data_IF_733836028030
#
_entry.id   IF_733836028030
#
_cell.length_a   1.000
_cell.length_b   1.000
_cell.length_c   1.000
_cell.angle_alpha   90.00
_cell.angle_beta   90.00
_cell.angle_gamma   90.00
#
_symmetry.space_group_name_H-M   'P 1'
#
loop_
_entity.id
_entity.type
_entity.pdbx_description
1 polymer ?
#
# COMPACT_ATOMS: atom_id res chain seq x y z
N UNK A 1 -52.83 26.47 -39.92
CA UNK A 1 -51.91 27.50 -40.29
C UNK A 1 -50.80 27.40 -39.34
N UNK A 2 -50.37 27.36 -40.81
CA UNK A 2 -48.43 28.74 -40.99
C UNK A 2 -47.38 27.86 -40.48
N UNK A 3 -46.85 26.92 -41.99
CA UNK A 3 -45.34 26.59 -41.97
C UNK A 3 -44.50 27.30 -41.92
N UNK A 4 -43.58 27.31 -41.19
CA UNK A 4 -41.67 28.21 -42.10
C UNK A 4 -40.85 26.79 -42.20
N UNK A 5 -40.84 27.03 -42.97
CA UNK A 5 -39.46 26.30 -43.63
C UNK A 5 -38.45 26.95 -43.88
N UNK A 6 -37.07 26.82 -42.91
CA UNK A 6 -35.61 27.16 -43.72
C UNK A 6 -34.46 25.93 -43.50
N UNK A 7 -34.07 25.28 -44.40
CA UNK A 7 -33.13 25.72 -45.22
C UNK A 7 -31.12 25.47 -44.52
N UNK A 8 -31.44 24.17 -44.93
CA UNK A 8 -29.93 24.03 -45.12
C UNK A 8 -28.59 25.02 -46.18
N UNK A 9 -27.13 25.23 -45.26
CA UNK A 9 -26.48 25.54 -45.76
C UNK A 9 -25.25 24.60 -45.51
N UNK A 10 -24.90 24.18 -46.70
CA UNK A 10 -23.71 23.28 -46.30
C UNK A 10 -22.67 24.18 -46.99
N UNK A 11 -21.63 24.19 -45.62
CA UNK A 11 -20.16 24.78 -46.27
C UNK A 11 -18.80 23.75 -46.31
N UNK A 12 -18.98 23.67 -47.79
CA UNK A 12 -17.27 22.99 -48.11
C UNK A 12 -16.13 24.38 -47.89
N UNK A 13 -15.47 23.38 -47.03
CA UNK A 13 -13.66 23.82 -46.87
C UNK A 13 -13.04 22.99 -47.57
N UNK A 14 -12.24 23.60 -48.81
CA UNK A 14 -11.47 23.31 -49.58
C UNK A 14 -9.92 23.02 -48.13
N UNK A 15 -9.23 21.78 -48.65
CA UNK A 15 -7.98 21.37 -48.36
C UNK A 15 -6.88 22.42 -49.38
N UNK A 16 -6.02 22.98 -48.47
CA UNK A 16 -4.68 23.54 -49.15
C UNK A 16 -3.70 22.63 -48.34
N UNK A 17 -2.81 21.68 -49.56
CA UNK A 17 -1.88 21.28 -49.15
C UNK A 17 -0.78 22.39 -49.22
N UNK A 18 0.17 22.51 -48.34
CA UNK A 18 1.56 23.54 -48.42
C UNK A 18 2.39 22.52 -48.77
N UNK A 19 3.34 22.10 -49.38
CA UNK A 19 4.29 21.69 -49.30
C UNK A 19 5.46 22.57 -48.68
N UNK A 20 6.54 21.62 -48.02
CA UNK A 20 7.70 22.76 -47.51
C UNK A 20 8.49 21.55 -48.01
N UNK A 21 9.40 22.71 -48.75
CA UNK A 21 10.34 22.55 -49.72
C UNK A 21 11.96 22.45 -48.71
N UNK A 22 12.51 21.46 -49.08
CA UNK A 22 13.85 20.80 -48.30
C UNK A 22 14.81 21.95 -49.00
N UNK A 23 15.06 22.72 -47.96
CA UNK A 23 16.39 23.50 -48.52
C UNK A 23 18.17 22.77 -48.16
N UNK A 24 18.55 21.85 -49.55
CA UNK A 24 20.06 21.48 -49.55
C UNK A 24 20.86 22.22 -49.31
N UNK A 25 21.64 22.42 -48.63
CA UNK A 25 22.91 22.96 -48.34
C UNK A 25 24.09 22.42 -48.73
N UNK A 26 24.64 22.53 -49.76
CA UNK A 26 26.20 21.85 -50.27
C UNK A 26 27.83 21.54 -49.11
N UNK A 27 27.84 20.61 -49.25
CA UNK A 27 29.23 20.37 -48.39
C UNK A 27 30.02 20.92 -47.37
N UNK A 28 30.34 19.61 -46.20
CA UNK A 28 31.44 19.84 -45.98
C UNK A 28 31.79 18.05 -45.98
N UNK A 29 33.06 17.32 -46.07
CA UNK A 29 33.24 16.48 -46.56
C UNK A 29 34.45 15.93 -45.28
N UNK A 30 33.68 15.08 -44.35
CA UNK A 30 34.43 14.35 -43.19
C UNK A 30 34.10 13.01 -43.52
N UNK A 31 35.67 12.19 -42.89
CA UNK A 31 35.80 10.89 -42.77
C UNK A 31 34.85 9.88 -43.02
N UNK A 32 34.31 9.22 -43.73
CA UNK A 32 33.83 7.84 -43.68
C UNK A 32 34.05 7.08 -42.86
N UNK A 33 32.72 6.58 -42.00
CA UNK A 33 33.44 5.43 -40.98
C UNK A 33 33.64 4.30 -41.37
N UNK A 34 34.35 3.19 -41.33
CA UNK A 34 34.56 1.94 -41.81
C UNK A 34 33.72 1.10 -41.19
N UNK A 35 33.20 -0.12 -41.76
CA UNK A 35 32.14 -0.64 -41.70
C UNK A 35 32.47 -1.43 -41.16
N UNK A 36 32.69 -2.25 -39.53
CA UNK A 36 33.30 -3.09 -39.32
C UNK A 36 32.71 -4.68 -39.72
N UNK A 37 33.64 -5.63 -40.25
CA UNK A 37 33.68 -6.97 -41.07
C UNK A 37 32.24 -7.75 -40.07
N UNK A 38 31.62 -8.36 -41.36
CA UNK A 38 30.80 -8.81 -41.06
C UNK A 38 31.48 -10.36 -40.99
N UNK A 39 31.24 -10.46 -40.01
CA UNK A 39 31.61 -11.94 -38.99
C UNK A 39 31.00 -12.90 -40.01
N UNK A 40 31.44 -14.21 -40.38
CA UNK A 40 30.53 -15.53 -40.67
C UNK A 40 28.74 -15.36 -39.82
N UNK A 41 28.03 -15.98 -40.88
CA UNK A 41 26.39 -15.85 -40.77
C UNK A 41 26.39 -17.29 -39.92
N UNK A 42 25.86 -17.37 -38.73
CA UNK A 42 25.67 -18.32 -37.73
C UNK A 42 24.06 -18.77 -38.50
N UNK A 43 24.37 -20.25 -38.86
CA UNK A 43 22.58 -21.05 -39.32
C UNK A 43 22.46 -20.88 -38.14
N UNK A 44 20.78 -20.92 -38.49
CA UNK A 44 19.66 -21.01 -38.09
C UNK A 44 19.93 -21.87 -36.78
N UNK A 45 19.45 -22.08 -35.23
CA UNK A 45 20.23 -22.79 -35.25
C UNK A 45 18.76 -23.61 -34.73
N UNK A 46 19.33 -24.80 -33.54
CA UNK A 46 18.42 -25.94 -33.52
C UNK A 46 17.52 -25.18 -32.08
N UNK A 47 16.24 -25.86 -31.42
CA UNK A 47 15.39 -25.05 -30.36
C UNK A 47 16.54 -25.56 -29.61
N UNK A 48 17.28 -24.52 -28.64
CA UNK A 48 17.31 -24.69 -26.89
C UNK A 48 16.70 -25.55 -26.29
N UNK A 49 17.37 -26.03 -25.55
CA UNK A 49 16.88 -27.15 -24.55
C UNK A 49 15.68 -26.29 -23.89
N UNK A 50 14.60 -27.07 -23.56
CA UNK A 50 13.64 -26.52 -22.57
C UNK A 50 14.29 -26.21 -21.21
N UNK A 51 13.50 -25.03 -20.49
CA UNK A 51 14.00 -24.70 -19.51
C UNK A 51 13.82 -25.76 -18.49
N UNK A 52 14.69 -25.62 -17.41
CA UNK A 52 13.91 -27.10 -16.13
C UNK A 52 12.86 -26.56 -16.18
N UNK A 53 11.88 -27.83 -15.67
CA UNK A 53 10.80 -27.61 -15.12
C UNK A 53 10.76 -27.75 -13.46
N UNK A 54 10.32 -26.59 -13.74
CA UNK A 54 10.12 -26.35 -11.67
C UNK A 54 9.31 -26.71 -11.37
N UNK A 55 9.39 -27.73 -10.05
CA UNK A 55 8.51 -29.09 -9.49
C UNK A 55 7.70 -27.98 -9.19
N UNK A 56 6.45 -27.79 -9.17
CA UNK A 56 5.13 -27.64 -8.83
C UNK A 56 4.62 -27.57 -7.01
N UNK A 57 5.53 -28.79 -7.10
CA UNK A 57 5.15 -29.49 -5.00
C UNK A 57 5.99 -28.46 -4.18
N UNK A 58 6.55 -27.34 -4.56
CA UNK A 58 6.85 -26.40 -3.27
C UNK A 58 6.27 -25.54 -3.24
N UNK A 59 4.93 -25.53 -3.90
CA UNK A 59 3.96 -24.27 -3.56
C UNK A 59 3.02 -24.62 -3.28
N UNK A 60 2.69 -26.13 -2.39
CA UNK A 60 1.74 -26.85 -1.39
C UNK A 60 1.90 -27.27 -0.32
N UNK A 61 3.35 -26.78 0.23
CA UNK A 61 2.96 -27.32 1.52
C UNK A 61 2.29 -26.71 3.01
N UNK A 62 1.38 -27.32 3.39
CA UNK A 62 0.26 -27.02 4.19
C UNK A 62 1.08 -26.32 5.12
N UNK A 63 0.63 -25.24 5.82
CA UNK A 63 1.50 -24.62 6.87
C UNK A 63 1.28 -25.66 8.08
N UNK A 64 2.05 -26.33 8.24
CA UNK A 64 2.01 -27.19 9.56
C UNK A 64 1.78 -26.72 10.84
N UNK A 65 0.79 -26.57 11.40
CA UNK A 65 -0.13 -26.12 12.61
C UNK A 65 0.80 -26.49 13.97
N UNK A 66 1.23 -25.74 14.28
CA UNK A 66 1.88 -26.07 15.32
C UNK A 66 1.64 -27.01 16.50
N UNK A 67 2.30 -28.19 17.03
CA UNK A 67 1.40 -29.26 17.57
C UNK A 67 0.66 -28.89 18.75
N UNK A 68 -0.43 -29.19 18.80
CA UNK A 68 -1.47 -28.69 20.23
C UNK A 68 -0.98 -29.18 21.11
N UNK A 69 -0.06 -27.96 22.14
CA UNK A 69 0.06 -28.25 23.49
C UNK A 69 -0.77 -29.01 24.12
N UNK A 70 -0.31 -30.52 24.39
CA UNK A 70 -1.62 -31.07 25.54
C UNK A 70 -1.17 -30.52 26.84
N UNK A 71 -2.04 -30.28 27.08
CA UNK A 71 -2.15 -29.57 28.83
C UNK A 71 -1.44 -30.35 29.99
N UNK A 72 -0.66 -30.02 30.07
CA UNK A 72 0.54 -30.66 30.70
C UNK A 72 -0.58 -30.91 32.45
N UNK A 73 -1.30 -32.10 32.65
CA UNK A 73 -1.66 -32.09 34.15
C UNK A 73 -1.32 -31.94 35.41
N UNK A 74 -1.53 -31.09 36.03
CA UNK A 74 -0.65 -31.18 37.66
C UNK A 74 0.03 -31.90 38.13
N UNK A 75 0.99 -32.63 38.16
CA UNK A 75 1.67 -33.49 39.31
C UNK A 75 1.81 -32.98 40.09
N UNK A 76 1.03 -33.88 41.44
CA UNK A 76 1.04 -34.32 42.54
C UNK A 76 2.37 -34.70 43.06
N UNK A 77 3.28 -33.82 43.60
CA UNK A 77 4.02 -34.15 44.68
C UNK A 77 4.14 -33.06 46.05
N UNK A 78 3.38 -33.78 46.75
CA UNK A 78 3.44 -33.20 47.94
C UNK A 78 4.96 -33.45 48.58
N UNK A 79 5.49 -32.31 49.49
CA UNK A 79 6.08 -32.71 50.34
C UNK A 79 5.24 -32.87 51.77
N UNK A 80 5.56 -33.46 53.03
CA UNK A 80 5.27 -33.52 54.03
C UNK A 80 6.03 -32.85 54.80
N UNK A 81 6.03 -31.50 55.43
CA UNK A 81 6.40 -31.43 57.10
C UNK A 81 5.23 -30.19 57.50
N UNK A 82 4.65 -30.30 58.32
CA UNK A 82 4.03 -29.88 59.04
C UNK A 82 5.02 -28.50 60.14
N UNK A 83 4.15 -27.73 60.22
CA UNK A 83 3.68 -26.19 60.94
C UNK A 83 2.80 -26.06 61.12
N UNK A 84 2.14 -26.39 61.85
CA UNK A 84 0.60 -25.43 63.01
C UNK A 84 0.87 -24.65 63.09
N UNK A 85 -0.04 -23.19 62.43
CA UNK A 85 -0.06 -22.12 63.30
C UNK A 85 -1.19 -21.96 64.35
N UNK A 86 -0.86 -21.32 65.30
CA UNK A 86 -2.03 -21.34 66.60
C UNK A 86 -2.75 -20.54 66.14
N UNK A 87 -4.38 -20.56 66.34
CA UNK A 87 -5.47 -19.70 66.50
C UNK A 87 -5.18 -18.77 67.03
N UNK A 88 -5.01 -17.20 66.50
CA UNK A 88 -5.31 -15.82 67.17
C UNK A 88 -6.11 -15.49 67.17
N UNK A 89 -7.02 -15.65 68.53
CA UNK A 89 -8.39 -14.69 69.02
C UNK A 89 -8.53 -13.30 68.41
N UNK A 90 -9.36 -13.22 67.70
CA UNK A 90 -9.77 -12.28 67.05
C UNK A 90 -11.07 -11.63 67.49
N UNK A 91 -11.82 -11.32 68.37
CA UNK A 91 -12.65 -10.63 69.09
C UNK A 91 -12.42 -8.98 69.44
N UNK A 92 -11.94 -8.50 68.43
CA UNK A 92 -12.58 -6.86 68.40
C UNK A 92 -13.72 -6.53 68.08
N UNK A 93 -14.64 -5.88 68.87
CA UNK A 93 -16.01 -5.47 68.28
C UNK A 93 -15.61 -3.63 68.01
N UNK A 94 -16.07 -3.25 66.90
CA UNK A 94 -15.93 -1.82 66.53
C UNK A 94 -17.06 -1.27 67.19
N UNK A 95 -15.54 -0.27 67.67
CA UNK A 95 -16.19 0.86 68.41
C UNK A 95 -16.60 1.51 67.49
N UNK A 96 -17.73 2.21 67.98
CA UNK A 96 -18.80 3.17 67.91
C UNK A 96 -18.13 4.40 68.09
N UNK A 97 -18.46 5.59 67.03
CA UNK A 97 -17.60 7.07 67.23
C UNK A 97 -18.70 7.61 67.86
N UNK A 98 -17.61 8.63 68.72
CA UNK A 98 -18.83 9.57 69.93
C UNK A 98 -19.63 10.24 69.15
N UNK A 99 -20.57 10.74 69.42
CA UNK A 99 -21.57 11.35 68.61
C UNK A 99 -21.51 12.47 69.27
N UNK A 100 -21.43 13.29 67.95
CA UNK A 100 -20.69 14.66 68.20
C UNK A 100 -22.22 15.67 68.30
N UNK A 101 -21.74 16.47 69.58
CA UNK A 101 -22.90 16.95 70.28
C UNK A 101 -23.29 18.46 69.30
N UNK A 102 -24.14 19.24 68.71
CA UNK A 102 -24.17 20.54 67.51
C UNK A 102 -23.69 21.50 68.48
N UNK A 103 -22.65 21.87 67.80
CA UNK A 103 -22.13 23.23 68.60
C UNK A 103 -23.50 24.21 68.22
N UNK A 104 -24.17 25.38 68.75
CA UNK A 104 -24.58 26.62 68.33
C UNK A 104 -23.87 27.32 67.64
N UNK A 105 -23.89 27.04 66.72
CA UNK A 105 -22.74 28.29 65.30
C UNK A 105 -24.11 29.65 65.38
N UNK A 106 -23.50 30.89 65.69
CA UNK A 106 -24.97 31.92 65.52
C UNK A 106 -25.13 32.14 64.15
N UNK A 107 -25.80 32.81 63.68
CA UNK A 107 -25.98 32.94 62.24
C UNK A 107 -25.18 34.08 61.68
N UNK A 108 -24.27 33.50 61.05
CA UNK A 108 -23.36 33.91 60.06
C UNK A 108 -24.39 35.63 59.13
N UNK A 109 -23.23 36.72 59.20
CA UNK A 109 -23.53 37.76 58.77
C UNK A 109 -23.63 37.54 57.49
N UNK A 110 -24.32 38.30 56.75
CA UNK A 110 -24.67 38.07 55.14
C UNK A 110 -23.59 38.68 54.58
N UNK A 111 -23.13 37.46 53.77
CA UNK A 111 -21.92 37.47 52.34
C UNK A 111 -22.03 39.06 52.14
N UNK A 112 -21.17 39.54 51.71
CA UNK A 112 -21.04 41.00 50.64
C UNK A 112 -21.88 40.37 49.28
N UNK A 113 -22.29 41.30 48.59
CA UNK A 113 -22.89 40.66 47.16
C UNK A 113 -21.62 40.42 45.90
N UNK A 114 -21.09 39.53 45.81
CA UNK A 114 -20.26 39.05 45.11
C UNK A 114 -20.76 39.56 43.69
N UNK A 115 -21.00 40.48 43.04
CA UNK A 115 -21.31 40.54 41.62
C UNK A 115 -19.91 39.76 41.08
N UNK A 116 -21.02 38.48 40.10
CA UNK A 116 -19.99 37.83 39.28
C UNK A 116 -19.88 38.35 38.19
N UNK A 117 -18.05 38.24 37.74
CA UNK A 117 -17.45 38.92 36.91
C UNK A 117 -17.98 38.33 35.39
N UNK A 118 -18.03 39.34 35.01
CA UNK A 118 -19.04 39.15 33.31
C UNK A 118 -17.87 38.61 32.65
N UNK A 119 -17.96 37.33 31.84
CA UNK A 119 -17.18 36.82 31.29
C UNK A 119 -16.09 37.29 30.05
N UNK A 120 -15.42 37.78 30.07
CA UNK A 120 -14.54 38.76 29.13
C UNK A 120 -15.27 37.62 27.82
N UNK A 121 -15.20 38.64 26.32
CA UNK A 121 -15.51 37.75 25.18
C UNK A 121 -14.36 36.65 24.69
N UNK A 122 -14.59 35.54 24.65
CA UNK A 122 -13.65 35.00 23.85
C UNK A 122 -13.25 35.71 22.54
N UNK A 123 -11.89 35.69 22.87
CA UNK A 123 -11.13 36.12 21.54
C UNK A 123 -11.76 35.20 20.06
N UNK A 124 -11.90 36.10 19.26
CA UNK A 124 -12.25 35.70 17.51
C UNK A 124 -11.47 34.14 17.51
N UNK A 125 -12.41 32.69 17.02
CA UNK A 125 -11.10 31.91 16.41
C UNK A 125 -10.97 32.86 15.20
N UNK A 126 -9.36 32.68 15.11
CA UNK A 126 -8.58 32.87 13.91
C UNK A 126 -8.82 31.25 12.91
N UNK A 127 -10.10 31.20 12.15
CA UNK A 127 -9.97 29.94 10.92
C UNK A 127 -8.38 29.66 10.53
N UNK A 128 -8.02 29.06 11.06
CA UNK A 128 -6.53 28.56 10.01
C UNK A 128 -7.32 28.12 8.46
N UNK A 129 -6.71 28.84 7.04
CA UNK A 129 -6.85 28.59 5.90
C UNK A 129 -6.80 27.01 5.73
N UNK A 130 -7.73 26.45 5.33
CA UNK A 130 -7.64 24.57 5.15
C UNK A 130 -6.28 24.22 4.51
N UNK A 131 -5.18 23.49 4.46
CA UNK A 131 -4.05 22.94 4.12
C UNK A 131 -4.55 22.29 2.96
N UNK A 132 -4.01 23.05 1.65
CA UNK A 132 -4.61 22.76 0.42
C UNK A 132 -3.76 20.75 0.07
N UNK A 133 -4.31 20.05 -0.92
CA UNK A 133 -4.10 18.80 -0.70
C UNK A 133 -2.50 18.20 -1.64
N UNK A 134 -2.09 17.38 -1.19
CA UNK A 134 -1.02 16.86 -1.83
C UNK A 134 -0.38 16.31 -3.16
N UNK A 135 -1.72 15.39 -2.71
CA UNK A 135 -1.98 14.41 -3.84
C UNK A 135 -3.21 14.42 -4.28
N UNK A 136 -3.82 13.28 -5.42
CA UNK A 136 -5.04 13.23 -5.63
C UNK A 136 -5.39 11.75 -5.72
N UNK A 137 -6.64 10.90 -5.85
CA UNK A 137 -6.90 9.59 -5.62
C UNK A 137 -8.22 9.83 -5.72
N UNK A 138 -8.85 8.38 -6.95
CA UNK A 138 -9.69 7.36 -6.89
C UNK A 138 -10.24 7.27 -6.08
N UNK A 139 -11.66 7.00 -6.21
CA UNK A 139 -12.66 5.82 -5.37
C UNK A 139 -12.13 4.80 -5.07
N UNK A 140 -12.31 3.99 -3.46
CA UNK A 140 -11.67 3.00 -3.36
C UNK A 140 -12.61 1.79 -4.45
N UNK A 141 -11.65 0.62 -4.86
CA UNK A 141 -12.38 -0.31 -6.02
C UNK A 141 -12.54 0.10 -6.95
N UNK A 142 -12.15 1.56 -7.27
CA UNK A 142 -12.20 2.27 -9.20
C UNK A 142 -10.72 1.68 -10.00
N UNK A 143 -11.19 0.53 -10.31
CA UNK A 143 -9.78 -0.35 -11.05
C UNK A 143 -9.32 0.59 -12.38
N UNK A 144 -8.48 0.57 -13.12
CA UNK A 144 -8.57 0.77 -14.25
C UNK A 144 -9.39 -0.33 -15.57
N UNK A 145 -9.81 0.58 -15.81
CA UNK A 145 -11.24 -0.06 -17.29
C UNK A 145 -10.74 -0.94 -17.62
N UNK A 146 -11.49 -2.58 -17.37
CA UNK A 146 -10.90 -3.84 -18.15
C UNK A 146 -10.06 -4.43 -17.30
N UNK A 147 -9.65 -4.20 -16.12
CA UNK A 147 -8.55 -4.59 -15.31
C UNK A 147 -9.05 -5.72 -14.49
N UNK A 148 -10.16 -5.78 -14.22
CA UNK A 148 -10.66 -6.52 -13.47
C UNK A 148 -12.21 -6.10 -12.65
N UNK A 149 -12.84 -6.44 -11.02
CA UNK A 149 -13.71 -6.24 -10.42
C UNK A 149 -13.34 -5.73 -9.48
N UNK A 150 -13.23 -4.33 -9.30
CA UNK A 150 -12.66 -3.46 -7.67
C UNK A 150 -14.08 -3.57 -6.64
N UNK A 151 -13.18 -4.10 -5.00
CA UNK A 151 -14.24 -3.39 -4.30
C UNK A 151 -13.81 -2.39 -3.37
N UNK A 152 -15.41 -2.12 -3.59
CA UNK A 152 -15.66 -0.43 -3.20
C UNK A 152 -15.87 0.05 -1.84
N UNK A 153 -15.27 -0.86 -0.68
CA UNK A 153 -15.19 -0.71 0.56
C UNK A 153 -14.80 0.85 1.11
N UNK A 154 -15.59 1.62 2.05
CA UNK A 154 -15.08 2.62 2.79
C UNK A 154 -14.58 2.09 4.34
N UNK A 155 -13.50 1.26 3.88
CA UNK A 155 -13.36 1.12 5.65
C UNK A 155 -11.83 1.12 5.78
N UNK A 156 -10.88 1.74 6.54
CA UNK A 156 -9.60 1.70 6.93
C UNK A 156 -9.50 1.09 7.50
N UNK A 157 -9.03 -0.48 7.29
CA UNK A 157 -8.88 -1.62 7.94
C UNK A 157 -7.40 -1.59 8.83
N UNK A 158 -6.51 -0.87 8.92
CA UNK A 158 -5.29 -0.44 9.41
C UNK A 158 -5.52 0.94 9.98
N UNK A 159 -5.96 1.83 10.64
CA UNK A 159 -6.17 3.19 10.83
C UNK A 159 -4.75 3.92 11.64
N UNK A 160 -4.05 3.22 12.25
CA UNK A 160 -2.98 3.25 12.99
C UNK A 160 -1.77 3.46 12.27
N UNK A 161 -1.85 2.78 11.69
CA UNK A 161 -0.59 2.08 10.85
C UNK A 161 0.45 3.36 10.29
N UNK A 162 1.66 3.52 9.77
CA UNK A 162 2.12 4.86 9.40
C UNK A 162 2.46 4.02 8.05
N UNK A 163 2.66 5.22 6.96
CA UNK A 163 2.96 4.61 5.94
C UNK A 163 4.06 3.79 5.23
N UNK A 164 4.67 2.90 4.40
CA UNK A 164 5.27 1.78 4.47
C UNK A 164 6.66 2.54 3.64
N UNK A 165 6.65 3.44 3.11
CA UNK A 165 7.69 4.48 2.54
C UNK A 165 8.06 5.61 3.19
N UNK A 166 9.07 5.56 3.60
CA UNK A 166 9.48 6.39 5.12
C UNK A 166 9.35 8.45 4.45
N UNK A 167 9.81 8.60 3.71
CA UNK A 167 9.80 9.80 3.27
C UNK A 167 9.84 10.16 1.47
N UNK A 168 10.13 9.10 0.48
CA UNK A 168 10.02 9.60 -0.82
C UNK A 168 8.32 9.46 -1.25
N UNK A 169 7.84 10.25 -2.30
CA UNK A 169 6.87 10.57 -3.25
C UNK A 169 6.34 9.09 -3.38
N UNK A 170 4.98 8.75 -3.33
CA UNK A 170 4.33 7.59 -3.95
C UNK A 170 3.29 7.78 -4.72
N UNK A 171 3.06 6.97 -5.59
CA UNK A 171 1.88 6.57 -6.35
C UNK A 171 1.08 5.52 -6.29
N UNK A 172 -0.26 5.45 -5.83
CA UNK A 172 -0.43 3.64 -5.48
C UNK A 172 -1.18 3.47 -7.35
N UNK A 173 -0.74 2.54 -8.04
CA UNK A 173 -1.42 2.29 -9.05
C UNK A 173 -1.09 0.67 -9.52
N UNK A 174 -1.52 0.28 -10.83
CA UNK A 174 -1.06 -1.01 -10.75
C UNK A 174 -0.04 -0.68 -11.42
N UNK A 175 0.99 -2.01 -11.47
CA UNK A 175 2.30 -2.29 -12.23
C UNK A 175 2.16 -3.41 -13.33
N UNK A 176 0.92 -3.65 -13.62
CA UNK A 176 0.73 -4.73 -14.60
C UNK A 176 0.02 -3.64 -15.92
N UNK A 177 -0.32 -2.77 -15.49
CA UNK A 177 -1.64 -2.66 -16.81
C UNK A 177 -1.11 -0.96 -16.37
N UNK A 178 -0.08 -0.16 -16.21
CA UNK A 178 0.51 0.84 -16.04
C UNK A 178 1.68 0.81 -17.03
N UNK A 179 1.84 2.36 -17.35
CA UNK A 179 3.45 2.03 -17.97
C UNK A 179 4.74 1.16 -17.34
N UNK A 180 5.14 0.59 -18.24
CA UNK A 180 6.19 0.06 -18.32
C UNK A 180 5.82 -1.77 -17.61
N UNK A 181 4.51 -2.03 -16.94
CA UNK A 181 3.79 -3.11 -16.69
C UNK A 181 3.65 -3.84 -17.84
N UNK A 182 3.77 -5.51 -17.24
CA UNK A 182 3.81 -6.58 -18.69
C UNK A 182 2.49 -6.01 -19.88
N UNK A 183 1.67 -6.05 -19.30
CA UNK A 183 0.46 -5.92 -20.17
C UNK A 183 0.20 -4.23 -20.78
N UNK A 184 0.90 -3.68 -20.24
CA UNK A 184 0.49 -1.92 -20.95
C UNK A 184 1.55 -1.75 -21.56
N UNK A 185 2.69 -2.48 -21.63
CA UNK A 185 4.49 -2.05 -22.19
C UNK A 185 4.55 -0.73 -21.54
N UNK A 186 5.60 -0.91 -22.73
CA UNK A 186 6.34 0.96 -22.04
C UNK A 186 7.58 1.14 -21.18
N UNK A 187 7.89 2.26 -20.86
CA UNK A 187 8.92 2.55 -20.24
C UNK A 187 8.18 2.80 -18.15
N UNK A 188 8.62 1.46 -17.24
CA UNK A 188 7.94 1.76 -16.31
C UNK A 188 8.65 3.35 -15.47
N UNK A 189 9.86 3.67 -16.25
CA UNK A 189 10.46 5.25 -15.69
C UNK A 189 9.45 6.54 -16.77
N UNK A 190 8.79 6.19 -17.26
CA UNK A 190 7.78 7.40 -18.05
C UNK A 190 7.24 8.51 -16.64
N UNK A 191 6.84 9.59 -16.89
CA UNK A 191 7.48 10.93 -15.92
C UNK A 191 5.56 10.81 -15.58
N UNK A 192 4.44 10.05 -16.46
CA UNK A 192 2.69 9.77 -16.46
C UNK A 192 2.93 8.98 -15.26
N UNK A 193 3.71 8.07 -14.53
CA UNK A 193 3.80 7.07 -13.15
C UNK A 193 3.68 7.91 -12.59
N UNK A 194 4.30 8.90 -12.03
CA UNK A 194 4.78 9.58 -11.15
C UNK A 194 3.78 10.63 -10.80
N UNK A 195 3.25 11.18 -11.47
CA UNK A 195 1.82 12.30 -11.60
C UNK A 195 0.94 12.04 -11.58
N UNK A 196 0.06 10.28 -11.85
CA UNK A 196 -1.01 9.85 -12.04
C UNK A 196 -1.65 10.27 -10.38
N UNK A 197 -3.22 10.43 -10.67
CA UNK A 197 -4.07 10.66 -9.34
C UNK A 197 -3.91 8.74 -8.93
N UNK A 198 -3.88 8.69 -7.48
CA UNK A 198 -3.67 7.16 -7.11
C UNK A 198 -4.56 6.94 -7.54
N UNK A 199 -4.75 4.97 -7.56
CA UNK A 199 -5.98 4.26 -8.16
C UNK A 199 -5.30 3.01 -7.00
N UNK A 200 -6.96 2.07 -6.86
CA UNK A 200 -6.59 1.00 -6.04
C UNK A 200 -6.40 0.15 -7.46
N UNK A 201 -5.93 -0.94 -7.06
CA UNK A 201 -5.03 -1.99 -7.47
C UNK A 201 -5.91 -3.63 -6.85
N UNK A 202 -6.28 -3.68 -5.49
CA UNK A 202 -6.69 -4.64 -4.78
C UNK A 202 -7.71 -5.35 -5.88
N UNK A 203 -8.29 -6.27 -6.02
CA UNK A 203 -8.93 -7.32 -6.88
C UNK A 203 -8.64 -7.03 -8.52
N UNK A 204 -7.64 -6.51 -8.62
CA UNK A 204 -6.88 -6.38 -10.52
C UNK A 204 -6.90 -7.90 -10.73
N UNK A 205 -6.97 -8.15 -12.07
CA UNK A 205 -6.86 -9.34 -12.56
C UNK A 205 -5.41 -10.02 -12.34
N UNK A 206 -5.39 -11.35 -11.76
CA UNK A 206 -3.89 -11.88 -12.12
C UNK A 206 -4.14 -13.60 -12.84
N UNK A 207 -2.89 -14.26 -13.24
CA UNK A 207 -2.78 -15.51 -13.56
C UNK A 207 -2.68 -16.46 -12.69
N UNK A 208 -2.41 -16.04 -11.42
CA UNK A 208 -2.33 -17.23 -9.87
C UNK A 208 -3.78 -17.29 -9.13
N UNK A 209 -4.18 -18.33 -8.87
CA UNK A 209 -5.91 -18.95 -8.41
C UNK A 209 -5.61 -18.29 -7.11
N UNK A 210 -5.67 -16.79 -6.49
CA UNK A 210 -5.56 -16.07 -5.37
C UNK A 210 -6.73 -16.01 -4.85
N UNK A 211 -7.55 -16.02 -3.98
CA UNK A 211 -9.04 -15.50 -3.68
C UNK A 211 -9.41 -14.79 -2.33
N UNK A 212 -10.30 -13.84 -2.30
CA UNK A 212 -10.53 -13.21 -0.93
C UNK A 212 -11.95 -12.80 -0.80
N UNK A 213 -12.53 -12.75 0.60
CA UNK A 213 -13.88 -12.69 0.55
C UNK A 213 -14.52 -11.36 0.20
N UNK A 214 -13.51 -10.30 -0.19
CA UNK A 214 -13.58 -9.09 -0.74
C UNK A 214 -13.54 -9.02 -2.17
N UNK A 215 -12.98 -9.61 -2.83
CA UNK A 215 -12.94 -10.10 -4.43
C UNK A 215 -13.92 -11.10 -4.59
N UNK A 216 -14.91 -10.10 -5.96
CA UNK A 216 -16.30 -10.85 -6.81
C UNK A 216 -15.81 -12.28 -7.22
N UNK A 217 -14.25 -12.28 -7.69
CA UNK A 217 -13.86 -13.44 -8.82
C UNK A 217 -12.59 -13.58 -8.11
N UNK A 218 -12.00 -14.96 -8.49
CA UNK A 218 -10.68 -15.48 -8.49
C UNK A 218 -9.44 -15.09 -9.31
N UNK A 219 -8.72 -15.49 -9.32
CA UNK A 219 -7.28 -14.89 -10.07
C UNK A 219 -6.96 -13.35 -10.15
N UNK A 220 -6.48 -13.03 -8.71
CA UNK A 220 -6.53 -11.36 -8.47
C UNK A 220 -5.57 -10.90 -7.54
N UNK A 221 -5.01 -9.85 -7.29
CA UNK A 221 -4.36 -8.62 -6.59
C UNK A 221 -5.15 -8.74 -5.80
N UNK A 222 -4.12 -9.25 -4.40
CA UNK A 222 -4.18 -9.39 -3.16
C UNK A 222 -3.76 -8.29 -2.06
N UNK A 223 -3.20 -7.13 -2.77
CA UNK A 223 -2.30 -6.27 -2.40
C UNK A 223 -2.59 -4.80 -2.78
N UNK A 224 -1.64 -3.70 -2.41
CA UNK A 224 -1.81 -2.52 -3.36
C UNK A 224 -0.59 -2.64 -3.53
N UNK A 225 0.12 -1.83 -5.33
CA UNK A 225 1.68 -2.02 -5.68
C UNK A 225 1.48 0.00 -5.08
N UNK A 226 2.64 -0.27 -5.13
CA UNK A 226 3.08 1.47 -4.18
C UNK A 226 4.36 1.84 -5.31
N UNK A 227 4.11 2.52 -6.44
CA UNK A 227 5.63 3.12 -6.92
C UNK A 227 6.08 4.28 -6.32
N UNK A 228 7.54 4.53 -6.31
CA UNK A 228 8.09 5.54 -4.82
C UNK A 228 8.92 6.08 -6.21
N UNK A 229 8.81 7.66 -5.17
CA UNK A 229 10.17 8.38 -5.45
C UNK A 229 9.44 9.20 -7.01
N UNK A 230 10.59 9.60 -7.71
CA UNK A 230 10.40 10.84 -9.35
C UNK A 230 10.71 9.13 -10.08
N UNK A 231 10.25 9.69 -12.25
CA UNK A 231 10.70 9.44 -12.88
C UNK A 231 12.27 9.32 -12.56
N UNK A 232 12.97 9.78 -12.36
CA UNK A 232 14.98 10.36 -12.06
C UNK A 232 15.20 9.32 -11.64
N UNK A 233 14.31 9.00 -9.96
CA UNK A 233 15.04 8.27 -9.32
C UNK A 233 14.77 6.57 -9.18
N UNK A 234 13.75 6.08 -10.68
CA UNK A 234 13.11 5.13 -11.29
C UNK A 234 14.47 5.03 -11.99
N UNK A 235 14.97 5.58 -12.81
CA UNK A 235 15.64 5.61 -14.19
C UNK A 235 17.65 5.78 -13.42
N UNK A 236 17.57 6.32 -12.56
CA UNK A 236 18.83 5.64 -11.30
C UNK A 236 18.77 4.37 -10.74
N UNK A 237 17.76 4.00 -10.14
CA UNK A 237 17.82 2.90 -9.63
C UNK A 237 17.47 1.26 -10.39
N UNK A 238 17.07 1.84 -11.91
CA UNK A 238 17.10 0.79 -12.78
C UNK A 238 18.49 0.73 -13.33
N UNK A 239 19.67 1.66 -13.33
CA UNK A 239 21.16 1.52 -13.75
C UNK A 239 21.87 1.08 -12.36
N UNK A 240 21.23 0.48 -11.05
CA UNK A 240 21.64 0.05 -10.32
C UNK A 240 22.04 -1.49 -10.15
N UNK A 241 23.06 -2.04 -10.03
CA UNK A 241 22.84 -3.27 -9.24
C UNK A 241 22.40 -3.51 -8.02
N UNK A 242 21.53 -4.42 -7.87
CA UNK A 242 20.81 -4.82 -6.53
C UNK A 242 21.91 -5.04 -5.67
N UNK A 243 22.99 -4.82 -5.30
CA UNK A 243 23.87 -4.42 -4.05
C UNK A 243 23.92 -3.18 -4.06
N UNK A 244 23.66 -1.91 -4.95
CA UNK A 244 23.74 -0.60 -4.72
C UNK A 244 22.46 0.11 -4.74
N UNK A 245 21.06 -0.77 -4.85
CA UNK A 245 19.89 -0.38 -4.65
C UNK A 245 19.61 0.17 -2.88
N UNK A 246 19.31 1.38 -2.75
CA UNK A 246 19.45 1.37 -1.61
C UNK A 246 18.80 3.79 -0.71
N UNK A 247 18.10 3.87 -2.11
CA UNK A 247 17.05 5.16 -2.26
C UNK A 247 16.50 5.09 -1.82
N UNK A 248 15.06 4.31 -2.16
CA UNK A 248 13.96 4.50 -0.88
C UNK A 248 13.53 3.59 0.29
N UNK A 249 13.54 4.06 1.32
CA UNK A 249 13.40 3.43 2.84
C UNK A 249 11.94 2.81 2.66
N UNK A 250 12.30 1.42 3.15
CA UNK A 250 10.66 1.11 3.81
C UNK A 250 11.06 0.33 4.48
N UNK A 251 9.50 0.80 5.51
CA UNK A 251 9.78 1.14 7.32
C UNK A 251 8.60 -0.10 7.75
N UNK A 252 8.70 -0.54 9.00
CA UNK A 252 7.75 -1.25 9.45
C UNK A 252 6.15 -0.45 9.51
N UNK A 253 4.82 -0.46 9.38
CA UNK A 253 3.87 0.23 9.14
C UNK A 253 3.68 0.09 10.97
N UNK A 254 3.47 -0.52 11.78
CA UNK A 254 2.84 -1.18 12.94
C UNK A 254 4.19 -1.69 13.54
N UNK A 255 4.08 -1.51 15.04
CA UNK A 255 4.52 -2.39 16.45
C UNK A 255 4.47 -4.17 15.83
N UNK A 256 5.18 -4.55 15.90
CA UNK A 256 5.53 -6.04 15.71
C UNK A 256 6.69 -7.14 15.78
N UNK A 257 6.52 -8.26 15.26
CA UNK A 257 7.20 -9.01 14.82
C UNK A 257 7.75 -9.62 13.26
N UNK A 258 9.29 -9.53 13.20
CA UNK A 258 9.64 -9.88 11.73
C UNK A 258 9.09 -11.20 11.76
N UNK A 259 7.86 -11.97 11.17
CA UNK A 259 7.47 -13.38 11.47
C UNK A 259 8.13 -14.29 10.22
N UNK A 260 8.39 -13.64 9.50
CA UNK A 260 9.39 -14.19 8.10
C UNK A 260 9.85 -13.79 6.97
N UNK A 261 11.07 -14.19 6.86
CA UNK A 261 11.63 -13.46 5.64
C UNK A 261 11.50 -14.69 4.20
N UNK A 262 10.50 -14.53 3.40
CA UNK A 262 10.87 -15.57 2.06
C UNK A 262 11.78 -14.98 0.77
N UNK A 263 11.66 -15.26 -0.20
CA UNK A 263 12.70 -15.54 -1.47
C UNK A 263 12.40 -13.86 -1.54
N UNK A 264 11.27 -13.41 -1.42
CA UNK A 264 10.72 -12.06 -2.23
C UNK A 264 10.21 -11.23 -1.03
N UNK A 265 9.69 -11.62 -0.47
CA UNK A 265 8.78 -11.20 0.95
C UNK A 265 8.98 -10.92 2.36
N UNK A 266 8.95 -9.74 3.32
CA UNK A 266 9.24 -9.75 4.57
C UNK A 266 7.93 -9.51 4.99
N UNK A 267 7.66 -10.43 6.40
CA UNK A 267 6.52 -10.49 6.69
C UNK A 267 6.18 -9.71 8.48
N UNK A 268 5.66 -8.94 8.61
CA UNK A 268 5.43 -8.30 10.10
C UNK A 268 4.04 -8.57 10.23
N UNK A 269 4.29 -9.05 11.31
CA UNK A 269 3.20 -9.41 12.74
C UNK A 269 2.80 -8.59 13.56
N UNK A 270 2.17 -7.73 13.44
CA UNK A 270 1.53 -6.72 14.34
C UNK A 270 0.02 -7.30 15.37
N UNK A 271 -0.54 -6.02 15.77
CA UNK A 271 -1.60 -6.55 16.75
C UNK A 271 -2.79 -7.01 15.59
N UNK A 272 -3.49 -8.24 15.69
CA UNK A 272 -4.56 -8.83 15.05
C UNK A 272 -4.11 -8.90 13.29
N UNK A 273 -2.98 -8.09 12.73
CA UNK A 273 -2.32 -8.27 11.55
C UNK A 273 -1.50 -8.81 11.46
N UNK A 274 -1.13 -9.20 9.57
CA UNK A 274 -0.06 -9.22 8.86
C UNK A 274 -0.06 -8.41 8.39
N UNK A 275 1.53 -7.97 7.66
CA UNK A 275 1.53 -7.15 6.73
C UNK A 275 2.86 -8.07 5.98
N UNK A 276 2.48 -7.95 4.80
CA UNK A 276 3.53 -8.55 3.09
C UNK A 276 4.30 -7.32 2.71
N UNK A 277 5.81 -7.13 3.04
CA UNK A 277 6.05 -5.96 1.85
C UNK A 277 7.19 -7.43 0.81
N UNK A 278 6.76 -6.90 -0.53
CA UNK A 278 7.43 -7.71 -1.30
C UNK A 278 8.10 -6.42 -2.28
N UNK A 279 8.90 -7.18 -3.15
CA UNK A 279 10.02 -6.83 -3.69
C UNK A 279 10.89 -5.89 -3.26
N UNK A 280 11.10 -6.25 -2.03
CA UNK A 280 12.50 -5.19 -1.42
C UNK A 280 13.36 -5.95 -2.28
N UNK A 281 14.85 -4.72 -1.38
CA UNK A 281 16.05 -5.16 -2.08
C UNK A 281 16.88 -6.44 -0.95
N UNK A 282 16.28 -7.98 -1.05
CA UNK A 282 16.47 -8.72 -0.28
C UNK A 282 18.02 -8.94 0.38
N UNK A 283 18.53 -8.94 -0.53
CA UNK A 283 20.30 -8.54 -0.39
C UNK A 283 20.66 -7.41 0.58
N UNK A 284 19.78 -6.36 1.01
CA UNK A 284 20.34 -5.42 1.84
C UNK A 284 18.48 -5.25 2.78
N UNK A 285 18.28 -6.28 3.26
CA UNK A 285 17.33 -5.86 4.61
C UNK A 285 17.87 -5.71 5.64
N UNK A 286 17.14 -4.61 6.51
CA UNK A 286 17.91 -4.05 7.38
C UNK A 286 17.24 -4.76 8.93
N UNK A 287 16.37 -6.20 8.75
CA UNK A 287 15.59 -6.99 9.80
C UNK A 287 16.10 -8.15 9.45
N UNK A 288 15.69 -9.03 10.64
CA UNK A 288 16.02 -10.63 10.55
C UNK A 288 14.85 -10.92 11.16
N UNK A 289 14.37 -12.51 10.80
CA UNK A 289 13.44 -12.97 10.79
C UNK A 289 12.92 -13.39 12.23
N UNK A 290 12.19 -13.21 13.30
CA UNK A 290 12.43 -13.18 14.87
C UNK A 290 12.64 -12.17 15.48
N UNK A 291 12.72 -10.88 14.72
CA UNK A 291 13.36 -9.50 15.36
C UNK A 291 11.93 -8.68 15.31
N UNK A 292 11.91 -8.51 16.68
CA UNK A 292 11.00 -7.06 17.16
C UNK A 292 11.08 -5.66 16.54
N UNK A 293 9.88 -5.45 15.93
CA UNK A 293 10.28 -3.66 15.50
C UNK A 293 9.15 -2.77 15.68
N UNK A 294 9.70 -1.39 15.65
CA UNK A 294 8.64 -0.59 16.41
C UNK A 294 8.09 0.10 14.81
N UNK A 295 6.62 0.70 14.68
CA UNK A 295 6.31 1.86 13.57
C UNK A 295 7.51 2.17 13.13
N UNK A 296 7.77 2.43 11.81
CA UNK A 296 8.95 3.37 11.55
C UNK A 296 10.57 2.73 11.54
N UNK A 297 10.31 1.79 12.16
CA UNK A 297 11.47 1.41 11.94
C UNK A 297 12.25 0.62 10.42
N UNK A 298 13.35 0.84 10.14
CA UNK A 298 13.55 0.58 8.26
C UNK A 298 14.08 -1.12 8.54
N UNK A 299 13.41 -1.83 7.52
CA UNK A 299 13.06 -2.95 6.97
C UNK A 299 14.04 -3.12 5.86
N UNK A 300 14.10 -2.68 5.23
CA UNK A 300 14.69 -2.35 3.68
C UNK A 300 14.81 -1.21 2.59
N UNK A 301 14.77 -1.43 1.43
CA UNK A 301 14.78 -0.32 0.66
C UNK A 301 13.95 -1.04 -0.82
N UNK A 302 13.44 -0.70 -1.50
CA UNK A 302 12.08 -0.67 -2.99
C UNK A 302 13.43 -1.15 -3.61
N UNK A 303 12.81 -2.33 -4.20
CA UNK A 303 13.69 -3.12 -5.07
C UNK A 303 12.50 -3.36 -6.21
N UNK A 304 12.73 -4.49 -7.10
CA UNK A 304 12.18 -5.22 -7.74
C UNK A 304 12.76 -6.73 -7.78
N UNK A 305 12.44 -7.30 -6.83
CA UNK A 305 13.31 -8.20 -6.33
C UNK A 305 11.98 -9.61 -6.56
N UNK A 306 11.93 -10.96 -7.15
CA UNK A 306 11.24 -11.22 -7.36
C UNK A 306 11.22 -13.11 -7.89
N UNK A 307 11.75 -13.76 -7.07
CA UNK A 307 11.88 -15.24 -7.37
C UNK A 307 13.12 -15.49 -8.06
N UNK A 308 14.00 -14.37 -8.66
CA UNK A 308 15.21 -14.96 -10.00
C UNK A 308 14.67 -13.91 -11.11
N UNK A 309 13.40 -13.86 -11.32
CA UNK A 309 12.82 -12.97 -12.37
C UNK A 309 12.63 -11.04 -11.46
N UNK A 310 13.08 -10.31 -12.41
CA UNK A 310 12.69 -8.89 -11.72
C UNK A 310 11.80 -8.54 -12.06
N UNK A 311 10.72 -8.26 -11.09
CA UNK A 311 9.60 -7.18 -11.42
C UNK A 311 9.90 -5.83 -11.89
N UNK A 312 8.35 -4.85 -12.01
CA UNK A 312 9.01 -3.47 -12.22
C UNK A 312 9.76 -2.77 -10.62
N UNK A 313 10.21 -1.80 -10.57
CA UNK A 313 10.92 -1.26 -9.55
C UNK A 313 9.14 -0.26 -8.36
N UNK A 314 8.93 -1.33 -7.49
CA UNK A 314 7.75 -0.59 -6.50
C UNK A 314 7.62 -1.49 -5.18
N UNK A 315 6.98 -1.20 -4.50
CA UNK A 315 6.61 -1.88 -3.28
C UNK A 315 5.00 -2.61 -3.38
N UNK A 316 4.99 -4.18 -3.55
CA UNK A 316 3.66 -4.22 -3.17
C UNK A 316 3.87 -4.79 -1.91
N UNK A 317 2.24 -4.38 -1.29
CA UNK A 317 2.13 -4.38 -0.27
C UNK A 317 0.37 -4.53 0.53
N UNK A 318 0.11 -5.63 1.32
CA UNK A 318 -0.72 -6.55 1.64
C UNK A 318 -1.10 -6.16 2.81
N UNK A 319 -2.33 -6.61 4.01
CA UNK A 319 -3.11 -6.30 4.72
C UNK A 319 -3.32 -8.01 4.90
N UNK A 320 -3.18 -8.74 5.72
CA UNK A 320 -4.04 -9.76 6.36
C UNK A 320 -4.35 -9.29 7.56
N UNK A 321 -5.97 -9.64 7.84
CA UNK A 321 -6.93 -9.54 8.88
C UNK A 321 -7.52 -11.05 9.41
N UNK A 322 -7.15 -11.47 10.82
CA UNK A 322 -8.37 -12.47 10.83
C UNK A 322 -9.39 -12.00 11.29
N UNK A 323 -10.41 -13.17 10.51
CA UNK A 323 -12.04 -12.78 10.61
C UNK A 323 -12.41 -13.79 11.32
N UNK A 324 -13.57 -13.63 12.20
CA UNK A 324 -13.73 -14.49 12.71
C UNK A 324 -14.61 -16.12 11.71
N UNK A 325 -15.00 -15.47 11.08
CA UNK A 325 -15.47 -16.26 9.79
C UNK A 325 -14.40 -17.05 8.94
N UNK A 326 -13.85 -16.72 8.17
CA UNK A 326 -13.04 -16.75 6.88
C UNK A 326 -11.68 -16.93 7.54
N UNK A 327 -10.97 -17.06 8.53
CA UNK A 327 -9.93 -16.66 9.62
C UNK A 327 -8.85 -15.79 8.76
N UNK A 328 -7.31 -15.58 8.11
CA UNK A 328 -6.43 -15.00 7.79
C UNK A 328 -6.97 -14.66 6.59
N UNK A 329 -7.55 -13.17 6.27
CA UNK A 329 -7.81 -12.95 5.13
C UNK A 329 -7.09 -11.96 4.92
N UNK A 330 -6.25 -11.78 3.44
CA UNK A 330 -6.49 -10.19 2.65
C UNK A 330 -7.52 -9.35 2.68
N UNK A 331 -7.70 -8.28 3.03
CA UNK A 331 -7.87 -6.91 3.19
C UNK A 331 -7.89 -5.78 2.44
N UNK A 332 -8.74 -5.06 1.60
CA UNK A 332 -8.05 -3.44 0.89
C UNK A 332 -6.96 -3.20 1.89
N UNK A 333 -6.37 -2.42 1.03
CA UNK A 333 -5.39 -1.56 1.58
C UNK A 333 -5.16 -0.58 1.56
N UNK A 334 -5.94 0.16 0.19
CA UNK A 334 -6.01 1.23 -0.19
C UNK A 334 -6.59 2.70 0.74
N UNK A 335 -7.48 2.28 1.13
CA UNK A 335 -7.78 3.98 2.00
C UNK A 335 -6.91 3.52 3.29
N UNK A 336 -6.28 2.09 4.31
CA UNK A 336 -5.36 2.28 5.29
C UNK A 336 -4.24 2.64 4.43
N UNK A 337 -3.54 3.02 3.34
CA UNK A 337 -2.73 3.98 2.66
C UNK A 337 -2.68 5.37 2.49
N UNK A 338 -4.02 5.63 2.15
CA UNK A 338 -4.21 7.29 1.82
C UNK A 338 -3.92 7.83 3.10
N UNK A 339 -4.82 6.84 4.15
CA UNK A 339 -4.89 7.53 5.36
C UNK A 339 -3.55 8.18 6.03
N UNK A 340 -2.53 7.00 5.95
CA UNK A 340 -1.58 6.83 6.57
C UNK A 340 -0.21 7.73 6.05
N UNK A 341 -0.90 7.93 4.53
CA UNK A 341 -0.27 9.04 4.01
C UNK A 341 -0.30 10.73 3.95
N UNK A 342 -1.69 10.77 4.19
CA UNK A 342 -2.24 12.00 4.86
C UNK A 342 -1.51 12.72 5.87
N UNK A 343 -1.70 11.41 6.87
CA UNK A 343 -0.55 11.97 8.46
C UNK A 343 0.96 12.01 8.18
N UNK A 344 1.24 11.31 7.61
CA UNK A 344 2.79 11.17 7.15
C UNK A 344 2.92 13.02 6.44
N UNK A 345 2.39 13.45 5.72
CA UNK A 345 2.42 14.64 5.10
C UNK A 345 2.40 16.02 5.57
N UNK A 346 1.24 15.45 6.93
CA UNK A 346 0.20 16.28 7.43
C UNK A 346 -0.63 17.28 6.40
N UNK A 347 -1.00 16.65 5.49
CA UNK A 347 -2.13 17.53 4.46
C UNK A 347 -2.83 16.23 3.83
N UNK A 348 -4.38 16.83 3.87
CA UNK A 348 -5.51 15.87 2.69
C UNK A 348 -4.88 15.45 1.37
N UNK A 349 -5.50 14.94 0.81
CA UNK A 349 -5.54 14.04 -0.42
C UNK A 349 -6.61 14.57 -0.92
N UNK A 350 -6.45 14.39 -2.38
CA UNK A 350 -7.87 15.04 -3.23
C UNK A 350 -8.37 14.07 -3.25
N UNK A 351 -10.04 13.70 -2.80
CA UNK A 351 -10.60 12.48 -3.65
C UNK A 351 -11.23 12.83 -5.09
N UNK A 352 -10.87 12.30 -6.39
CA UNK A 352 -11.55 12.94 -7.35
C UNK A 352 -12.65 12.03 -7.24
N UNK A 353 -13.97 13.05 -7.56
CA UNK A 353 -15.13 12.10 -8.08
C UNK A 353 -14.69 11.55 -9.69
N UNK A 354 -15.52 10.32 -9.90
CA UNK A 354 -15.77 10.22 -11.13
C UNK A 354 -16.39 11.10 -12.15
N UNK A 355 -15.82 11.27 -12.96
CA UNK A 355 -16.23 12.20 -14.12
C UNK A 355 -17.30 10.95 -14.99
N UNK A 356 -18.51 11.48 -14.50
CA UNK A 356 -19.47 11.00 -15.33
C UNK A 356 -19.84 11.73 -16.04
N UNK A 357 -19.39 11.35 -17.75
CA UNK A 357 -19.47 11.60 -18.62
C UNK A 357 -18.95 12.79 -19.92
N UNK A 358 -17.59 12.06 -19.52
CA UNK A 358 -16.74 12.28 -20.64
C UNK A 358 -16.25 10.99 -21.17
N UNK A 359 -17.10 10.46 -21.84
CA UNK A 359 -16.55 8.50 -22.60
C UNK A 359 -14.79 9.44 -23.38
N UNK A 360 -13.76 8.83 -21.73
CA UNK A 360 -12.31 8.86 -22.30
C UNK A 360 -12.70 7.61 -23.17
N UNK A 361 -12.19 7.34 -24.64
CA UNK A 361 -12.02 5.70 -25.33
C UNK A 361 -11.53 5.14 -23.72
N UNK A 362 -12.37 4.51 -23.18
CA UNK A 362 -11.76 3.63 -22.60
C UNK A 362 -10.81 2.41 -23.27
N UNK A 363 -9.52 2.75 -22.77
CA UNK A 363 -8.54 1.12 -23.30
C UNK A 363 -8.83 0.40 -23.06
N UNK A 364 -9.74 -0.53 -23.20
CA UNK A 364 -9.84 -1.84 -23.17
C UNK A 364 -8.53 -2.67 -23.09
N UNK A 365 -8.25 -3.06 -22.16
CA UNK A 365 -6.68 -4.01 -22.06
C UNK A 365 -7.25 -4.90 -22.53
N UNK A 366 -6.75 -5.37 -23.52
CA UNK A 366 -6.53 -6.91 -23.95
C UNK A 366 -5.23 -7.75 -23.54
N UNK A 367 -5.80 -8.61 -22.89
CA UNK A 367 -4.72 -9.47 -22.15
C UNK A 367 -4.60 -10.31 -23.32
N UNK A 368 -3.13 -10.72 -24.07
CA UNK A 368 -2.98 -11.50 -25.33
C UNK A 368 -2.94 -13.55 -24.83
N UNK A 369 -3.50 -13.79 -25.65
CA UNK A 369 -3.89 -15.21 -25.39
C UNK A 369 -2.63 -15.69 -24.57
N UNK A 370 -2.18 -16.62 -24.04
CA UNK A 370 -1.26 -17.21 -23.28
C UNK A 370 -0.67 -16.58 -22.11
N UNK A 371 -0.81 -14.99 -22.28
CA UNK A 371 -0.39 -14.17 -21.39
C UNK A 371 -0.29 -14.20 -19.61
N UNK A 372 0.46 -14.71 -19.28
CA UNK A 372 0.46 -15.04 -17.53
C UNK A 372 0.30 -13.23 -17.13
N UNK A 373 -0.27 -13.05 -16.16
CA UNK A 373 -0.13 -12.21 -15.35
C UNK A 373 0.57 -12.13 -13.82
N UNK A 374 1.48 -12.49 -13.88
CA UNK A 374 2.55 -12.57 -12.36
C UNK A 374 2.66 -11.49 -11.86
N UNK A 375 2.91 -11.06 -10.36
CA UNK A 375 3.39 -10.09 -9.42
C UNK A 375 4.83 -9.88 -10.08
#
# INVERSE_FOLDING_TARGET
MRNVLMAAAAALFLTSLAACDFVRFPGDGGPTPETPDAGPAIPPGAPGPPPPEVDESDLDTPVETPPEETPVEPGTDAPADGVTPDPVDATEEPETPPVEVPVDVPPADPAPDVTEPVPEPEPPVVETPPVAPVFSYVAPGALLAGTGSGFGEQVVHAPDMVFPIKSAPAVLQSQVFSFGGGVAGGDQCDARNFAAAWRDNFCETRSANRTTPFCPVAKIHQGQDIRVGTADDCKTLRKQTQAERGLHEVVAVEDGIISSIGTYTVKLRGDGRIYNYMHLNMSRLAVTAGQTVKAGDLLGYVSNDFGGTPTTLHLHFEILQNSAEHGWVHVPPYLSLVSAYERRENAPGEMLEPQIGVASVEETFVIPEGYEIIE
#
